data_IF_576087076196
#
_entry.id   IF_576087076196
#
_cell.length_a   1.000
_cell.length_b   1.000
_cell.length_c   1.000
_cell.angle_alpha   90.00
_cell.angle_beta   90.00
_cell.angle_gamma   90.00
#
_symmetry.space_group_name_H-M   'P 1'
#
loop_
_entity.id
_entity.type
_entity.pdbx_description
1 polymer ?
#
# COMPACT_ATOMS: atom_id res chain seq x y z
N UNK A 1 1.01 -21.77 21.25
CA UNK A 1 2.46 -21.03 20.98
C UNK A 1 3.73 -21.88 21.07
N UNK A 2 3.99 -22.14 22.50
CA UNK A 2 5.54 -23.06 22.97
C UNK A 2 5.40 -24.59 22.35
N UNK A 3 4.22 -25.29 22.18
CA UNK A 3 3.66 -26.68 21.38
C UNK A 3 4.50 -26.76 19.53
N UNK A 4 3.68 -25.75 19.11
CA UNK A 4 4.49 -25.41 17.64
C UNK A 4 5.94 -25.00 17.60
N UNK A 5 6.36 -24.09 18.53
CA UNK A 5 7.65 -23.90 18.74
C UNK A 5 8.76 -25.27 19.03
N UNK A 6 8.21 -25.57 19.67
CA UNK A 6 9.16 -27.10 20.26
C UNK A 6 8.83 -28.38 19.30
N UNK A 7 7.65 -28.52 18.34
CA UNK A 7 7.61 -29.30 17.61
C UNK A 7 8.55 -28.78 15.97
N UNK A 8 8.38 -27.90 15.91
CA UNK A 8 9.21 -27.22 14.71
C UNK A 8 11.05 -26.84 15.42
N UNK A 9 10.95 -26.64 15.54
CA UNK A 9 12.29 -26.71 16.58
C UNK A 9 13.62 -27.94 16.97
N UNK A 10 12.63 -28.80 17.24
CA UNK A 10 12.44 -30.27 18.22
C UNK A 10 13.12 -30.58 18.95
N UNK A 11 12.70 -29.58 20.11
CA UNK A 11 13.02 -29.10 21.56
C UNK A 11 11.99 -29.81 22.17
N UNK A 12 12.62 -30.48 23.58
CA UNK A 12 10.88 -30.35 24.39
C UNK A 12 11.55 -29.28 25.38
N UNK A 13 10.01 -29.32 26.49
CA UNK A 13 10.07 -28.15 27.35
C UNK A 13 9.17 -28.64 28.55
N UNK A 14 9.03 -27.87 29.49
CA UNK A 14 8.60 -28.39 30.43
C UNK A 14 8.02 -27.34 31.14
N UNK A 15 6.19 -26.60 31.39
CA UNK A 15 5.84 -25.21 31.42
C UNK A 15 5.77 -25.54 33.19
N UNK A 16 6.53 -24.77 33.96
CA UNK A 16 6.52 -24.07 35.37
C UNK A 16 5.80 -22.99 35.50
N UNK A 17 4.48 -22.86 36.26
CA UNK A 17 4.18 -21.76 36.75
C UNK A 17 5.59 -21.43 37.57
N UNK A 18 5.59 -19.86 38.08
CA UNK A 18 6.36 -19.18 39.16
C UNK A 18 6.45 -19.76 39.81
N UNK A 19 7.97 -19.94 40.54
CA UNK A 19 8.22 -20.95 41.36
C UNK A 19 8.08 -20.30 42.95
N UNK A 20 7.74 -18.75 43.21
CA UNK A 20 7.53 -18.34 44.33
C UNK A 20 9.37 -18.41 45.26
N UNK A 21 10.51 -18.40 44.66
CA UNK A 21 12.13 -18.33 45.17
C UNK A 21 12.94 -17.27 44.55
N UNK A 22 12.41 -16.84 43.73
CA UNK A 22 12.86 -15.74 42.79
C UNK A 22 12.59 -14.10 44.42
N UNK A 23 13.58 -13.19 44.17
CA UNK A 23 13.64 -12.36 44.46
C UNK A 23 12.70 -10.84 44.57
N UNK A 24 12.11 -10.96 43.30
CA UNK A 24 11.06 -10.39 42.89
C UNK A 24 10.05 -10.73 42.82
N UNK A 25 9.41 -12.15 43.76
CA UNK A 25 8.69 -12.57 44.11
C UNK A 25 7.59 -11.77 45.18
N UNK A 26 6.59 -11.88 45.02
CA UNK A 26 5.82 -10.86 46.18
C UNK A 26 5.18 -12.03 46.93
N UNK A 27 5.58 -12.24 48.67
CA UNK A 27 5.47 -13.19 49.17
C UNK A 27 4.25 -12.79 49.88
N UNK A 28 2.87 -13.30 50.05
CA UNK A 28 1.91 -12.72 51.29
C UNK A 28 2.64 -13.16 52.95
N UNK A 29 2.01 -12.66 54.11
CA UNK A 29 2.44 -12.84 55.08
C UNK A 29 2.20 -14.53 55.53
N UNK A 30 1.82 -15.20 54.74
CA UNK A 30 1.68 -16.71 54.74
C UNK A 30 3.03 -17.27 54.03
N UNK A 31 3.25 -18.45 54.65
CA UNK A 31 4.59 -19.19 54.29
C UNK A 31 3.61 -19.90 52.95
N UNK A 32 4.20 -19.72 51.73
CA UNK A 32 3.70 -20.27 50.58
C UNK A 32 4.19 -21.57 49.90
N UNK A 33 3.79 -22.63 49.52
CA UNK A 33 4.53 -23.71 48.82
C UNK A 33 4.98 -22.97 46.79
N UNK A 34 6.36 -23.88 46.74
CA UNK A 34 6.84 -23.45 45.56
C UNK A 34 5.73 -23.52 44.41
N UNK A 35 5.22 -23.19 43.51
CA UNK A 35 4.69 -22.89 42.56
C UNK A 35 3.22 -22.85 43.21
N UNK A 36 2.66 -22.70 44.27
CA UNK A 36 1.32 -22.06 44.61
C UNK A 36 0.81 -21.15 43.58
N UNK A 37 -0.02 -21.32 43.09
CA UNK A 37 -1.28 -20.75 42.26
C UNK A 37 -1.03 -19.50 42.13
N UNK A 38 -0.98 -18.64 43.25
CA UNK A 38 -0.74 -17.36 43.94
C UNK A 38 -0.07 -16.45 42.88
N UNK A 39 0.87 -17.33 42.46
CA UNK A 39 2.61 -17.07 42.14
C UNK A 39 2.28 -16.75 40.31
N UNK A 40 1.18 -17.44 39.82
CA UNK A 40 1.23 -17.96 38.31
C UNK A 40 1.02 -16.30 37.67
N UNK A 41 0.07 -15.63 38.71
CA UNK A 41 0.30 -14.33 37.94
C UNK A 41 0.88 -12.84 38.39
N UNK A 42 1.92 -13.46 39.17
CA UNK A 42 2.98 -12.47 39.32
C UNK A 42 4.24 -12.95 38.11
N UNK A 43 3.97 -11.80 37.31
CA UNK A 43 5.06 -12.47 35.75
C UNK A 43 6.65 -11.67 36.42
N UNK A 44 7.27 -11.17 37.52
CA UNK A 44 7.95 -10.85 37.57
C UNK A 44 8.91 -11.38 38.67
N UNK A 45 7.88 -12.49 39.37
CA UNK A 45 8.20 -13.98 39.91
C UNK A 45 9.28 -14.99 38.79
N UNK A 46 8.47 -15.13 37.81
CA UNK A 46 8.82 -16.01 36.76
C UNK A 46 10.61 -15.61 36.02
N UNK A 47 10.09 -14.53 36.16
CA UNK A 47 11.22 -13.45 35.89
C UNK A 47 12.93 -13.88 36.50
N UNK A 48 12.21 -13.97 37.75
CA UNK A 48 13.37 -13.98 38.89
C UNK A 48 14.03 -15.36 38.61
N UNK A 49 12.94 -16.19 38.31
CA UNK A 49 12.87 -17.92 38.15
C UNK A 49 14.24 -17.88 37.03
N UNK A 50 14.37 -17.02 36.44
CA UNK A 50 15.59 -17.56 35.16
C UNK A 50 16.67 -16.11 35.60
N UNK A 51 16.48 -15.16 36.28
CA UNK A 51 17.76 -14.29 36.23
C UNK A 51 18.11 -14.42 37.64
N UNK A 52 17.84 -14.21 38.79
CA UNK A 52 18.36 -14.49 40.01
C UNK A 52 18.27 -15.39 40.65
N UNK A 53 17.78 -16.75 40.82
CA UNK A 53 18.25 -18.05 41.54
C UNK A 53 19.26 -18.66 40.76
N UNK A 54 20.32 -18.81 41.35
CA UNK A 54 21.63 -19.75 41.12
C UNK A 54 20.81 -21.11 40.60
N UNK A 55 21.98 -21.74 39.18
CA UNK A 55 21.33 -23.04 39.25
C UNK A 55 20.77 -23.66 40.25
N UNK A 56 19.28 -24.00 40.15
CA UNK A 56 18.83 -24.73 41.41
C UNK A 56 17.50 -25.55 40.67
N UNK A 57 16.59 -26.21 41.09
CA UNK A 57 15.79 -27.17 40.76
C UNK A 57 14.24 -25.93 40.92
N UNK A 58 14.57 -24.56 41.07
CA UNK A 58 13.62 -23.66 40.55
C UNK A 58 14.26 -22.76 39.63
N UNK A 59 14.80 -23.28 39.17
CA UNK A 59 15.61 -22.10 37.93
C UNK A 59 14.81 -22.78 36.89
N UNK A 60 14.63 -21.86 35.97
CA UNK A 60 14.07 -21.96 34.48
C UNK A 60 14.83 -21.74 33.30
N UNK A 61 14.73 -22.15 32.45
CA UNK A 61 15.63 -21.21 31.13
C UNK A 61 14.98 -20.12 30.16
N UNK A 62 14.21 -20.17 30.61
CA UNK A 62 13.77 -18.71 29.86
C UNK A 62 11.69 -18.79 30.09
N UNK A 63 10.90 -17.65 30.64
CA UNK A 63 9.95 -16.95 30.90
C UNK A 63 8.93 -16.54 29.80
N UNK A 64 7.82 -16.52 29.77
CA UNK A 64 6.69 -15.97 28.50
C UNK A 64 6.40 -14.66 29.19
N UNK A 65 5.93 -13.68 28.18
CA UNK A 65 5.69 -12.24 28.81
C UNK A 65 5.12 -11.92 27.24
N UNK A 66 4.69 -10.15 27.65
CA UNK A 66 3.90 -9.69 27.04
C UNK A 66 4.99 -8.23 27.35
N UNK A 67 6.02 -8.18 26.38
CA UNK A 67 6.98 -6.98 27.01
C UNK A 67 7.11 -5.99 26.39
N UNK A 68 7.78 -4.58 27.26
CA UNK A 68 8.61 -3.96 26.47
C UNK A 68 10.18 -3.87 26.95
N UNK A 69 11.05 -4.66 25.80
CA UNK A 69 12.73 -5.15 25.91
C UNK A 69 12.79 -3.68 26.91
N UNK A 70 13.39 -3.00 27.89
CA UNK A 70 14.05 -2.50 28.68
C UNK A 70 15.46 -2.18 28.31
N UNK A 71 16.35 -1.32 28.59
CA UNK A 71 17.94 -1.38 28.75
C UNK A 71 18.12 -2.42 30.19
N UNK A 72 17.71 -2.13 30.82
CA UNK A 72 18.18 -3.16 31.90
C UNK A 72 17.84 -4.53 31.38
N UNK A 73 16.87 -4.97 31.22
CA UNK A 73 16.24 -6.22 30.68
C UNK A 73 17.72 -6.45 29.99
N UNK A 74 17.57 -6.27 28.84
CA UNK A 74 18.68 -6.50 27.67
C UNK A 74 20.13 -7.03 28.71
N UNK A 75 20.42 -6.41 29.63
CA UNK A 75 21.65 -6.06 30.20
C UNK A 75 21.43 -7.31 30.96
N UNK A 76 20.00 -8.21 31.56
CA UNK A 76 19.73 -9.58 32.46
C UNK A 76 19.44 -10.38 31.74
N UNK A 77 18.91 -10.31 30.29
CA UNK A 77 18.45 -11.43 29.36
C UNK A 77 19.01 -11.22 27.96
N UNK A 78 19.27 -12.47 27.26
CA UNK A 78 19.06 -12.31 25.80
C UNK A 78 17.37 -12.56 25.34
N UNK A 79 17.20 -12.03 24.59
CA UNK A 79 15.91 -11.94 24.07
C UNK A 79 15.23 -12.55 22.65
N UNK A 80 14.38 -13.83 22.53
CA UNK A 80 13.78 -13.60 21.35
C UNK A 80 12.75 -12.88 21.31
N UNK A 81 12.48 -11.96 20.16
CA UNK A 81 11.22 -10.68 19.73
C UNK A 81 10.67 -10.84 18.99
N UNK A 82 9.42 -11.46 18.75
CA UNK A 82 8.55 -11.42 18.16
C UNK A 82 8.23 -10.10 17.61
N UNK A 83 7.63 -10.08 16.17
CA UNK A 83 7.25 -9.07 15.28
C UNK A 83 6.29 -7.96 16.23
N UNK A 84 6.42 -6.80 16.02
CA UNK A 84 5.07 -6.02 16.25
C UNK A 84 3.44 -6.61 16.15
N UNK A 85 2.45 -6.96 16.94
CA UNK A 85 1.41 -7.82 16.48
C UNK A 85 0.71 -6.61 15.55
N UNK A 86 0.20 -7.12 14.60
CA UNK A 86 -1.22 -5.88 14.04
C UNK A 86 -1.52 -5.22 14.78
N UNK A 87 -1.95 -5.82 15.86
CA UNK A 87 -2.80 -4.46 16.91
C UNK A 87 -2.29 -3.02 16.64
N UNK A 88 -2.85 -2.59 16.63
CA UNK A 88 -2.86 -0.40 16.88
C UNK A 88 -2.99 0.03 18.60
N UNK A 89 -2.47 -0.46 19.37
CA UNK A 89 -2.24 -0.24 20.65
C UNK A 89 -1.55 -0.71 21.90
N UNK A 90 -0.64 0.11 22.29
CA UNK A 90 0.50 -0.56 23.45
C UNK A 90 -0.52 -0.94 24.72
N UNK A 91 -1.11 0.35 25.94
CA UNK A 91 -1.29 0.16 26.98
C UNK A 91 -2.39 1.13 27.01
N UNK A 92 -3.76 0.27 27.35
CA UNK A 92 -5.30 0.78 27.25
C UNK A 92 -5.44 0.56 28.43
N UNK A 93 -6.63 1.57 28.51
CA UNK A 93 -7.66 1.50 29.86
C UNK A 93 -8.46 0.66 29.38
N UNK A 94 -9.34 0.00 30.07
CA UNK A 94 -10.69 -0.93 30.18
C UNK A 94 -11.22 -0.78 31.16
N UNK A 95 -12.68 -1.33 31.22
CA UNK A 95 -13.49 -1.31 32.56
C UNK A 95 -14.43 -0.89 31.88
N UNK A 96 -15.64 -0.07 33.24
CA UNK A 96 -16.81 0.48 33.00
C UNK A 96 -16.38 2.16 32.24
N UNK A 97 -17.82 2.51 31.72
CA UNK A 97 -17.78 3.69 31.29
C UNK A 97 -17.34 4.78 32.38
N UNK A 98 -16.16 6.12 31.97
CA UNK A 98 -15.86 6.43 32.56
C UNK A 98 -15.58 7.97 31.77
N UNK A 99 -16.45 8.07 30.32
CA UNK A 99 -15.85 9.48 29.49
C UNK A 99 -14.13 9.77 29.29
N UNK A 100 -13.46 9.15 29.48
CA UNK A 100 -12.37 9.78 29.61
C UNK A 100 -11.78 8.98 28.40
N UNK A 101 -10.89 9.96 27.92
CA UNK A 101 -10.46 9.73 26.33
C UNK A 101 -9.03 9.05 26.06
N UNK A 102 -8.17 10.07 27.02
CA UNK A 102 -6.67 9.81 26.95
C UNK A 102 -6.58 9.62 28.66
N UNK A 103 -5.11 8.91 28.37
CA UNK A 103 -4.62 9.01 29.96
C UNK A 103 -4.22 10.94 30.61
N UNK A 104 -3.62 11.35 29.47
CA UNK A 104 -3.65 13.04 30.17
C UNK A 104 -5.16 13.32 30.51
N UNK A 105 -6.23 13.08 30.48
CA UNK A 105 -7.63 13.45 30.52
C UNK A 105 -7.88 12.75 32.08
N UNK A 106 -7.23 11.19 32.40
CA UNK A 106 -7.48 10.61 33.42
C UNK A 106 -6.29 11.43 34.50
N UNK A 107 -5.38 11.57 34.42
CA UNK A 107 -4.64 12.41 35.10
C UNK A 107 -4.89 13.61 35.88
N UNK A 108 -5.21 14.46 34.76
CA UNK A 108 -6.38 15.61 34.95
C UNK A 108 -7.55 15.42 36.19
N UNK A 109 -8.60 14.54 35.75
CA UNK A 109 -9.59 14.07 36.36
C UNK A 109 -9.04 13.95 37.58
N UNK A 110 -8.30 12.71 37.81
CA UNK A 110 -7.54 12.77 39.49
C UNK A 110 -6.78 13.61 40.06
N UNK A 111 -6.17 14.54 39.58
CA UNK A 111 -5.88 15.92 40.17
C UNK A 111 -6.67 16.57 40.49
N UNK A 112 -7.93 16.80 39.58
CA UNK A 112 -9.33 17.26 40.09
C UNK A 112 -9.95 16.90 41.66
N UNK A 113 -9.86 15.76 41.72
CA UNK A 113 -10.78 14.77 42.47
C UNK A 113 -11.94 14.21 41.74
N UNK A 114 -11.90 14.26 40.42
CA UNK A 114 -13.58 14.03 39.82
C UNK A 114 -13.36 12.58 39.17
N UNK A 115 -12.13 11.52 39.58
CA UNK A 115 -12.17 10.58 39.35
C UNK A 115 -11.56 9.74 40.00
N UNK A 116 -11.07 8.37 40.39
CA UNK A 116 -10.90 8.07 41.81
C UNK A 116 -9.19 7.19 41.28
N UNK A 117 -8.84 6.43 42.09
CA UNK A 117 -7.46 5.66 41.55
C UNK A 117 -7.94 4.49 40.15
N UNK A 118 -7.25 4.33 39.73
CA UNK A 118 -7.14 2.90 38.70
C UNK A 118 -6.68 1.58 38.67
N UNK A 119 -7.07 0.60 38.59
CA UNK A 119 -6.70 -1.04 38.80
C UNK A 119 -5.32 -0.92 38.05
N UNK A 120 -4.50 -1.73 38.57
CA UNK A 120 -3.28 -2.25 37.36
C UNK A 120 -2.77 -3.46 38.53
N UNK A 121 -2.53 -4.60 37.48
CA UNK A 121 -2.31 -5.85 38.10
C UNK A 121 -0.68 -5.53 38.50
N UNK A 122 -0.64 -5.99 40.09
CA UNK A 122 0.06 -6.35 40.77
C UNK A 122 1.50 -7.26 40.20
N UNK A 123 3.14 -6.76 40.26
CA UNK A 123 3.84 -7.31 40.35
C UNK A 123 4.24 -7.80 38.92
N UNK A 124 4.12 -7.25 38.06
CA UNK A 124 3.98 -6.64 36.29
C UNK A 124 4.91 -5.59 35.78
N UNK A 125 5.68 -6.17 34.64
CA UNK A 125 6.35 -5.04 33.99
C UNK A 125 5.56 -4.21 33.68
N UNK A 126 4.36 -4.15 33.26
CA UNK A 126 3.47 -2.52 33.28
C UNK A 126 3.20 -1.94 34.57
N UNK A 127 3.01 -2.54 35.29
CA UNK A 127 2.90 -1.81 37.34
C UNK A 127 4.57 -0.69 36.95
N UNK A 128 5.55 -1.26 36.92
CA UNK A 128 6.59 -0.21 37.16
C UNK A 128 6.99 0.60 35.87
N UNK A 129 5.82 0.37 34.80
CA UNK A 129 6.45 1.63 33.82
C UNK A 129 5.51 2.24 34.15
N UNK A 130 4.05 2.10 34.53
CA UNK A 130 2.98 2.69 34.72
C UNK A 130 3.53 4.19 36.15
N UNK A 131 4.01 4.02 36.82
CA UNK A 131 5.13 4.41 38.08
C UNK A 131 6.00 5.54 37.32
N UNK A 132 6.50 4.60 36.95
CA UNK A 132 7.82 5.50 36.16
C UNK A 132 6.81 6.57 35.26
N UNK A 133 6.50 6.19 34.42
CA UNK A 133 5.94 7.26 33.13
C UNK A 133 5.06 8.52 33.94
N UNK A 134 4.09 8.14 34.58
CA UNK A 134 3.10 8.91 35.05
C UNK A 134 3.39 8.72 36.46
N UNK A 135 4.24 9.63 36.79
CA UNK A 135 4.12 9.29 38.84
C UNK A 135 3.16 10.24 39.02
N UNK A 136 2.36 11.00 38.92
CA UNK A 136 1.47 11.22 39.30
C UNK A 136 0.08 10.90 39.40
N UNK A 137 0.16 9.69 38.52
CA UNK A 137 -0.94 8.55 38.17
C UNK A 137 -1.59 7.50 39.80
N UNK A 138 -2.80 7.91 40.24
CA UNK A 138 -3.27 6.77 41.38
C UNK A 138 -3.86 5.77 41.07
N UNK A 139 -2.69 4.79 41.47
CA UNK A 139 -3.09 3.34 41.27
C UNK A 139 -3.27 2.62 42.21
N UNK A 140 -4.73 1.79 42.42
CA UNK A 140 -4.53 0.62 43.28
C UNK A 140 -3.99 -0.64 42.88
N UNK A 141 -2.86 -1.61 43.67
CA UNK A 141 -2.55 -3.03 43.06
C UNK A 141 -3.68 -3.92 43.01
N UNK A 142 -3.72 -5.06 42.03
CA UNK A 142 -4.54 -5.47 42.93
C UNK A 142 -4.11 -6.91 42.00
N UNK A 143 -4.43 -8.17 42.71
CA UNK A 143 -3.71 -9.54 42.54
C UNK A 143 -4.45 -9.39 40.78
N UNK A 144 -3.44 -10.18 40.02
CA UNK A 144 -3.85 -10.53 38.41
C UNK A 144 -5.39 -11.24 38.33
N UNK A 145 -5.50 -11.34 37.06
CA UNK A 145 -6.71 -12.64 36.50
C UNK A 145 -7.65 -12.18 36.86
N UNK A 146 -8.69 -12.72 35.41
CA UNK A 146 -9.98 -12.08 35.18
C UNK A 146 -11.02 -12.64 36.03
N UNK A 147 -10.99 -12.99 37.10
CA UNK A 147 -11.36 -12.99 38.37
C UNK A 147 -11.60 -11.79 39.38
N UNK A 148 -10.11 -11.55 39.46
CA UNK A 148 -9.98 -10.39 40.42
C UNK A 148 -10.32 -9.26 39.60
N UNK A 149 -9.82 -9.17 38.44
CA UNK A 149 -10.33 -7.90 37.41
C UNK A 149 -11.61 -7.36 37.40
N UNK A 150 -12.39 -8.28 37.62
CA UNK A 150 -14.08 -8.20 37.17
C UNK A 150 -14.26 -7.69 38.81
N UNK A 151 -13.74 -8.57 40.01
CA UNK A 151 -14.35 -8.12 41.48
C UNK A 151 -13.96 -7.34 41.79
N UNK A 152 -13.23 -6.36 41.13
CA UNK A 152 -12.56 -4.82 41.51
C UNK A 152 -13.39 -4.02 40.93
N UNK A 153 -13.58 -4.30 39.71
CA UNK A 153 -15.39 -3.62 39.03
C UNK A 153 -16.40 -3.91 39.48
N UNK A 154 -16.52 -4.49 40.02
CA UNK A 154 -17.87 -5.36 40.48
C UNK A 154 -18.04 -4.04 42.34
N UNK A 155 -17.26 -4.29 42.77
CA UNK A 155 -16.69 -3.92 44.13
C UNK A 155 -16.91 -2.44 43.99
N UNK A 156 -16.29 -1.48 42.90
CA UNK A 156 -15.94 -0.30 43.26
C UNK A 156 -15.23 0.09 43.51
N UNK A 157 -13.65 -0.73 43.61
CA UNK A 157 -12.62 -0.68 43.74
C UNK A 157 -11.58 0.35 43.12
N UNK A 158 -12.04 0.52 41.50
CA UNK A 158 -12.04 1.51 40.86
C UNK A 158 -12.70 1.07 39.78
N UNK A 159 -13.22 2.07 38.74
CA UNK A 159 -13.78 1.76 37.62
C UNK A 159 -13.05 1.72 36.73
N UNK A 160 -11.90 1.63 36.45
CA UNK A 160 -11.04 1.11 35.24
C UNK A 160 -10.12 0.55 35.56
N UNK A 161 -9.00 0.04 34.36
CA UNK A 161 -8.17 -0.82 34.94
C UNK A 161 -7.39 -0.66 33.40
N UNK A 162 -5.76 -0.66 34.00
CA UNK A 162 -4.77 -0.43 32.61
C UNK A 162 -3.72 -1.96 32.35
N UNK A 163 -4.01 -2.09 31.40
CA UNK A 163 -3.42 -2.97 31.08
C UNK A 163 -2.84 -3.26 29.50
N UNK A 164 -2.20 -4.32 28.85
CA UNK A 164 -1.60 -4.24 27.25
C UNK A 164 -2.76 -4.55 26.50
N UNK A 165 -3.12 -4.06 25.49
CA UNK A 165 -4.26 -4.11 24.23
C UNK A 165 -4.95 -5.21 24.46
N UNK A 166 -4.04 -6.38 24.63
CA UNK A 166 -4.57 -7.60 23.91
C UNK A 166 -5.21 -8.34 25.17
N UNK A 167 -4.42 -7.96 26.39
CA UNK A 167 -5.54 -8.54 27.69
C UNK A 167 -6.50 -7.52 28.14
N UNK A 168 -6.49 -6.31 27.38
CA UNK A 168 -7.82 -5.54 27.50
C UNK A 168 -8.69 -5.86 26.76
N UNK A 169 -8.71 -6.34 25.32
CA UNK A 169 -9.70 -6.85 24.65
C UNK A 169 -10.30 -8.30 25.09
N UNK A 170 -9.41 -8.78 25.15
CA UNK A 170 -9.40 -10.17 25.61
C UNK A 170 -10.46 -10.18 26.81
N UNK A 171 -10.56 -9.47 27.69
CA UNK A 171 -11.14 -9.35 28.88
C UNK A 171 -12.38 -9.10 28.71
N UNK A 172 -12.83 -8.22 27.98
CA UNK A 172 -13.81 -7.01 27.62
C UNK A 172 -14.86 -8.60 26.49
N UNK A 173 -13.55 -9.14 25.73
CA UNK A 173 -14.40 -10.68 24.77
C UNK A 173 -15.60 -11.74 25.73
N UNK A 174 -14.16 -12.01 26.63
CA UNK A 174 -14.46 -13.37 27.87
C UNK A 174 -15.77 -12.68 28.70
N UNK A 175 -15.72 -11.30 28.81
CA UNK A 175 -17.19 -11.17 29.79
C UNK A 175 -18.47 -10.93 28.86
N UNK A 176 -18.14 -10.00 27.54
CA UNK A 176 -19.10 -10.53 26.84
C UNK A 176 -20.08 -12.11 26.19
N UNK A 177 -18.84 -13.27 26.35
CA UNK A 177 -19.05 -14.54 26.13
C UNK A 177 -20.00 -14.88 27.38
N UNK A 178 -19.77 -14.27 28.61
CA UNK A 178 -20.75 -14.58 29.92
C UNK A 178 -21.91 -13.82 29.82
N UNK A 179 -22.01 -13.12 29.12
CA UNK A 179 -23.40 -12.10 29.19
C UNK A 179 -23.34 -10.96 30.40
N UNK A 180 -21.81 -11.06 30.53
CA UNK A 180 -21.76 -9.87 31.71
C UNK A 180 -20.75 -8.25 30.95
N UNK A 181 -21.81 -7.61 29.86
CA UNK A 181 -21.55 -6.31 29.58
C UNK A 181 -21.89 -5.14 30.06
N UNK A 182 -22.36 -5.19 31.48
CA UNK A 182 -22.28 -4.27 32.31
C UNK A 182 -22.55 -4.59 33.78
N UNK A 183 -21.06 -3.68 34.05
CA UNK A 183 -20.89 -3.86 35.47
C UNK A 183 -21.65 -2.45 36.79
N UNK A 184 -22.33 -2.66 37.58
CA UNK A 184 -22.83 -1.47 38.32
C UNK A 184 -23.53 -0.83 37.43
N UNK A 185 -24.33 -1.20 36.55
CA UNK A 185 -25.28 -0.57 35.60
C UNK A 185 -24.28 0.18 34.33
N UNK A 186 -23.27 0.60 34.38
CA UNK A 186 -22.22 0.78 33.35
C UNK A 186 -21.90 -0.46 32.55
N UNK A 187 -21.81 0.13 30.80
CA UNK A 187 -21.51 -0.73 29.93
C UNK A 187 -19.67 -1.12 30.16
N UNK A 188 -19.64 -1.99 30.08
CA UNK A 188 -17.63 -2.37 29.62
C UNK A 188 -17.47 -2.15 28.53
N UNK A 189 -15.96 -1.81 28.87
CA UNK A 189 -15.04 -1.94 26.97
C UNK A 189 -13.70 -1.47 27.44
N UNK A 190 -13.60 -1.09 26.23
CA UNK A 190 -12.16 -0.51 26.11
C UNK A 190 -12.18 0.90 26.34
N UNK A 191 -11.55 1.57 27.31
CA UNK A 191 -11.90 3.28 27.62
C UNK A 191 -10.98 3.86 26.98
N UNK A 192 -11.09 5.18 26.43
CA UNK A 192 -10.56 6.00 25.59
C UNK A 192 -9.12 5.50 24.52
N UNK A 193 -8.30 6.43 23.47
CA UNK A 193 -7.09 6.11 23.06
C UNK A 193 -6.29 5.39 23.61
N UNK A 194 -5.45 3.86 23.24
CA UNK A 194 -4.46 3.13 23.63
C UNK A 194 -3.40 4.05 23.46
N UNK A 195 -2.26 4.02 24.30
CA UNK A 195 -1.08 4.72 24.70
C UNK A 195 -0.43 4.93 23.15
N UNK A 196 0.34 5.71 22.34
CA UNK A 196 0.84 5.48 21.13
C UNK A 196 2.32 4.72 21.37
N UNK A 197 2.63 5.13 22.29
CA UNK A 197 3.76 4.22 22.99
C UNK A 197 3.91 3.41 24.33
N UNK A 198 4.40 2.48 24.65
CA UNK A 198 4.73 1.57 25.54
C UNK A 198 4.54 -0.20 25.32
N UNK A 199 4.42 -1.00 26.41
CA UNK A 199 4.11 -2.47 25.75
C UNK A 199 3.72 -2.79 24.43
N UNK A 200 4.36 -3.02 23.45
CA UNK A 200 3.66 -3.77 22.32
C UNK A 200 4.07 -5.46 21.69
N UNK A 201 5.27 -5.32 22.33
CA UNK A 201 6.14 -6.78 21.80
C UNK A 201 6.07 -8.11 22.54
N UNK A 202 5.66 -9.38 22.01
CA UNK A 202 5.52 -10.13 22.96
C UNK A 202 7.33 -10.18 23.36
N UNK A 203 7.91 -11.25 24.16
CA UNK A 203 9.28 -11.29 23.47
C UNK A 203 9.26 -13.15 24.69
N UNK A 204 10.26 -13.71 24.66
CA UNK A 204 10.48 -14.99 25.06
C UNK A 204 11.97 -13.79 25.94
N UNK A 205 12.50 -14.15 27.22
CA UNK A 205 13.32 -13.75 28.13
C UNK A 205 14.16 -14.75 28.41
N UNK A 206 15.19 -15.04 27.82
CA UNK A 206 16.48 -16.14 28.10
C UNK A 206 17.16 -15.67 28.81
N UNK A 207 17.61 -17.17 29.70
CA UNK A 207 18.46 -16.67 30.51
C UNK A 207 20.15 -16.51 29.49
N UNK A 208 21.34 -15.98 30.62
CA UNK A 208 22.46 -15.33 29.46
C UNK A 208 23.23 -16.24 29.11
N UNK A 209 23.57 -17.69 29.94
CA UNK A 209 24.31 -19.02 29.77
C UNK A 209 23.47 -19.89 28.41
N UNK A 210 22.52 -19.84 28.51
CA UNK A 210 21.54 -20.69 27.08
C UNK A 210 22.46 -20.31 25.58
N UNK A 211 22.92 -20.88 25.21
CA UNK A 211 23.95 -21.24 24.18
C UNK A 211 22.85 -20.36 22.94
N UNK A 212 23.75 -19.08 22.32
CA UNK A 212 23.37 -18.14 21.09
C UNK A 212 22.57 -19.48 20.05
N UNK A 213 22.57 -20.51 19.70
CA UNK A 213 22.19 -21.06 18.94
C UNK A 213 21.02 -21.68 18.74
N UNK A 214 20.72 -21.53 20.25
CA UNK A 214 18.93 -22.14 20.67
C UNK A 214 18.29 -20.68 20.47
N UNK A 215 18.91 -19.58 21.06
CA UNK A 215 18.02 -18.28 20.94
C UNK A 215 17.47 -17.81 19.66
N UNK A 216 18.58 -18.28 18.54
CA UNK A 216 18.97 -17.87 17.53
C UNK A 216 18.00 -18.86 16.46
N UNK A 217 17.42 -20.20 17.10
CA UNK A 217 16.87 -21.07 16.11
C UNK A 217 15.22 -21.12 17.43
N UNK A 218 15.38 -20.47 18.62
CA UNK A 218 14.16 -19.69 18.87
C UNK A 218 13.26 -18.53 18.08
N UNK A 219 14.47 -17.73 17.73
CA UNK A 219 13.72 -16.25 17.25
C UNK A 219 13.90 -16.68 15.87
N UNK A 220 14.13 -17.37 15.17
CA UNK A 220 13.99 -17.91 13.40
C UNK A 220 12.29 -18.76 13.94
N UNK A 221 12.17 -19.29 14.65
CA UNK A 221 10.88 -19.96 14.16
C UNK A 221 9.47 -19.76 14.91
N UNK A 222 9.93 -18.40 15.61
CA UNK A 222 9.26 -17.80 15.82
C UNK A 222 8.56 -16.34 14.92
N UNK A 223 9.23 -16.17 14.50
CA UNK A 223 9.36 -15.48 13.11
C UNK A 223 8.91 -15.93 12.19
N UNK A 224 8.67 -17.34 11.67
CA UNK A 224 8.65 -17.82 10.41
C UNK A 224 6.79 -17.91 11.03
N UNK A 225 6.84 -18.59 12.29
CA UNK A 225 5.17 -19.01 12.61
C UNK A 225 4.85 -17.64 12.78
N UNK A 226 5.27 -16.62 12.98
CA UNK A 226 4.27 -15.18 12.92
C UNK A 226 4.17 -14.25 11.69
N UNK A 227 5.19 -14.98 10.97
CA UNK A 227 4.57 -14.72 9.24
C UNK A 227 4.22 -15.73 8.56
N UNK A 228 3.40 -16.63 8.67
CA UNK A 228 2.61 -17.29 8.28
C UNK A 228 1.30 -16.69 7.88
N UNK A 229 0.90 -16.47 6.37
CA UNK A 229 -0.25 -15.63 5.95
C UNK A 229 -1.33 -16.87 6.08
N UNK A 230 -2.80 -16.46 6.44
CA UNK A 230 -3.57 -17.05 7.22
C UNK A 230 -4.31 -18.35 6.02
N UNK A 231 -3.69 -17.78 4.62
CA UNK A 231 -4.45 -18.35 3.37
C UNK A 231 -3.81 -19.10 2.50
N UNK A 232 -2.10 -19.56 3.72
CA UNK A 232 -1.21 -20.55 2.99
C UNK A 232 -1.42 -21.96 3.29
N UNK A 233 -1.97 -22.35 2.40
CA UNK A 233 -2.22 -24.19 2.40
C UNK A 233 -0.89 -24.88 2.83
N UNK A 234 -1.07 -26.45 3.40
CA UNK A 234 -0.57 -27.19 4.03
C UNK A 234 0.79 -27.95 3.29
N UNK A 235 1.09 -27.00 2.18
CA UNK A 235 2.67 -27.60 1.59
C UNK A 235 3.67 -26.59 1.64
N UNK A 236 3.65 -25.56 2.56
CA UNK A 236 4.44 -24.61 3.05
C UNK A 236 5.03 -25.20 4.51
N UNK A 237 6.14 -23.59 4.58
CA UNK A 237 6.31 -24.20 6.42
C UNK A 237 5.30 -23.93 7.40
N UNK A 238 3.70 -23.33 7.08
CA UNK A 238 2.87 -23.06 7.86
C UNK A 238 2.31 -24.09 7.78
N UNK A 239 1.55 -24.67 8.36
CA UNK A 239 0.50 -25.89 8.60
C UNK A 239 -1.23 -25.59 8.32
N UNK A 240 -1.06 -24.70 7.62
CA UNK A 240 -2.46 -24.05 7.85
C UNK A 240 -2.78 -22.68 8.39
N UNK A 241 -4.01 -22.70 9.36
CA UNK A 241 -4.71 -21.37 10.11
C UNK A 241 -4.00 -21.58 11.30
N UNK A 242 -4.32 -22.82 11.86
CA UNK A 242 -3.55 -22.83 13.41
C UNK A 242 -2.16 -22.89 13.38
N UNK A 243 -1.35 -22.90 12.91
CA UNK A 243 0.10 -22.59 12.40
C UNK A 243 0.55 -20.81 12.66
N UNK A 244 -0.28 -20.26 12.32
CA UNK A 244 -0.22 -18.73 12.20
C UNK A 244 -0.19 -18.29 13.70
N UNK A 245 0.88 -17.46 14.39
CA UNK A 245 0.56 -17.15 15.76
C UNK A 245 -0.10 -15.83 15.24
N UNK A 246 0.39 -15.07 14.42
CA UNK A 246 -0.87 -13.75 14.39
C UNK A 246 -2.60 -14.15 14.72
N UNK A 247 -2.69 -15.45 13.99
CA UNK A 247 -4.35 -15.90 14.22
C UNK A 247 -4.64 -16.13 15.59
N UNK A 248 -3.10 -16.85 16.25
CA UNK A 248 -3.99 -17.15 17.66
C UNK A 248 -3.64 -16.33 18.25
N UNK A 249 -2.70 -14.91 18.06
CA UNK A 249 -3.28 -13.49 18.68
C UNK A 249 -4.54 -12.88 17.98
N UNK A 250 -4.92 -12.59 16.76
CA UNK A 250 -6.58 -12.24 16.56
C UNK A 250 -7.38 -12.90 17.39
N UNK A 251 -7.17 -14.20 17.54
CA UNK A 251 -8.86 -15.14 17.98
C UNK A 251 -8.61 -14.92 19.92
N UNK A 252 -7.40 -14.71 20.28
CA UNK A 252 -7.28 -13.91 21.70
C UNK A 252 -7.58 -12.83 22.14
N UNK A 253 -7.55 -11.96 21.20
CA UNK A 253 -7.90 -10.38 21.72
C UNK A 253 -9.43 -9.58 20.67
N UNK A 254 -10.34 -10.80 21.06
CA UNK A 254 -11.79 -10.10 20.14
C UNK A 254 -12.32 -8.92 19.07
N UNK A 255 -13.03 -8.31 19.01
CA UNK A 255 -13.18 -7.22 17.72
C UNK A 255 -11.94 -5.79 18.62
N UNK A 256 -11.61 -5.87 19.19
CA UNK A 256 -11.21 -5.09 19.78
C UNK A 256 -11.40 -3.84 20.87
N UNK A 257 -12.25 -5.25 21.20
CA UNK A 257 -12.58 -4.58 23.02
C UNK A 257 -14.30 -3.83 22.36
N UNK A 258 -14.75 -3.86 21.86
CA UNK A 258 -16.12 -3.15 21.22
C UNK A 258 -17.34 -4.27 21.38
N UNK A 259 -17.15 -5.56 21.87
CA UNK A 259 -18.48 -6.80 22.12
C UNK A 259 -19.03 -6.01 22.92
N UNK A 260 -19.12 -5.40 24.24
CA UNK A 260 -19.55 -4.86 24.63
C UNK A 260 -20.57 -4.05 24.24
N UNK A 261 -20.81 -3.27 23.28
CA UNK A 261 -20.88 -2.47 22.78
C UNK A 261 -20.70 -0.88 23.48
N UNK A 262 -19.46 -0.82 23.58
CA UNK A 262 -18.85 0.54 24.38
C UNK A 262 -18.49 1.24 23.01
N UNK A 263 -19.25 2.68 23.75
CA UNK A 263 -19.08 3.81 22.69
C UNK A 263 -18.51 4.86 24.36
N UNK A 264 -17.25 5.26 23.69
CA UNK A 264 -16.18 6.21 24.71
C UNK A 264 -17.32 7.39 24.87
N UNK A 265 -17.95 7.81 24.13
CA UNK A 265 -19.46 8.57 24.19
C UNK A 265 -20.41 7.93 23.82
N UNK A 266 -20.98 7.71 24.71
CA UNK A 266 -23.03 7.40 24.51
C UNK A 266 -23.08 8.14 24.02
N UNK A 267 -23.72 8.42 22.60
CA UNK A 267 -24.53 9.53 22.15
C UNK A 267 -25.61 10.01 23.34
N UNK A 268 -25.50 11.22 23.74
CA UNK A 268 -25.90 12.02 24.75
C UNK A 268 -27.52 11.83 24.05
N UNK A 269 -28.35 10.65 24.83
CA UNK A 269 -29.52 10.94 23.86
C UNK A 269 -30.90 12.35 23.98
N UNK A 270 -30.03 13.25 24.67
CA UNK A 270 -30.48 14.76 24.99
C UNK A 270 -29.40 15.85 24.05
N UNK A 271 -28.71 15.08 22.73
CA UNK A 271 -28.40 16.11 21.99
C UNK A 271 -29.11 16.49 20.79
N UNK A 272 -29.96 17.34 20.99
CA UNK A 272 -30.53 17.48 19.62
C UNK A 272 -29.85 17.72 18.20
N UNK A 273 -28.75 17.02 17.74
CA UNK A 273 -27.72 16.74 16.47
C UNK A 273 -28.50 15.63 15.88
N UNK A 274 -29.06 16.04 14.66
CA UNK A 274 -29.28 15.57 13.45
C UNK A 274 -30.12 14.27 13.08
N UNK A 275 -30.98 14.33 13.37
CA UNK A 275 -32.17 13.06 12.64
C UNK A 275 -31.36 12.47 12.31
N UNK A 276 -31.35 11.15 11.92
CA UNK A 276 -30.43 10.48 11.14
C UNK A 276 -30.67 10.52 9.54
N UNK A 277 -31.82 10.99 9.53
CA UNK A 277 -32.05 11.40 7.78
C UNK A 277 -30.82 12.49 7.14
N UNK A 278 -30.62 12.92 8.35
CA UNK A 278 -29.29 14.24 7.73
C UNK A 278 -28.02 13.82 7.97
N UNK A 279 -27.84 12.76 8.32
CA UNK A 279 -26.14 12.11 8.38
C UNK A 279 -26.31 11.01 7.17
N UNK A 280 -27.36 10.36 7.35
CA UNK A 280 -27.66 9.62 5.88
C UNK A 280 -27.67 10.69 4.27
N UNK A 281 -28.42 11.82 4.85
CA UNK A 281 -28.16 12.81 4.06
C UNK A 281 -26.28 12.93 3.50
N UNK A 282 -26.10 13.75 4.25
CA UNK A 282 -24.50 14.12 4.27
C UNK A 282 -24.01 12.98 3.58
N UNK A 283 -23.64 11.90 4.02
CA UNK A 283 -22.57 10.68 3.39
C UNK A 283 -23.24 10.58 1.87
N UNK A 284 -24.46 10.90 1.89
CA UNK A 284 -24.99 10.18 0.17
C UNK A 284 -24.47 11.49 -0.81
N UNK A 285 -24.53 12.65 0.03
CA UNK A 285 -23.98 13.87 -0.34
C UNK A 285 -22.59 13.80 -0.51
N UNK A 286 -21.40 13.50 0.35
CA UNK A 286 -20.06 13.36 -0.35
C UNK A 286 -19.74 12.34 -1.33
N UNK A 287 -20.54 11.00 -1.31
CA UNK A 287 -20.36 10.08 -2.12
C UNK A 287 -20.57 10.39 -3.45
N UNK A 288 -21.59 11.20 -3.72
CA UNK A 288 -22.27 11.52 -4.86
C UNK A 288 -21.15 12.54 -5.70
N UNK A 289 -20.79 13.50 -4.90
CA UNK A 289 -19.74 14.51 -5.10
C UNK A 289 -18.39 13.98 -5.28
N UNK A 290 -17.71 13.31 -5.12
CA UNK A 290 -17.16 12.06 -5.00
C UNK A 290 -17.00 11.55 -6.13
N UNK A 291 -18.20 11.02 -6.50
CA UNK A 291 -18.68 9.96 -7.75
C UNK A 291 -18.62 10.87 -8.96
N UNK A 292 -18.70 11.82 -8.99
CA UNK A 292 -18.89 13.07 -9.72
C UNK A 292 -17.38 13.60 -10.10
N UNK A 293 -16.81 14.13 -8.85
CA UNK A 293 -15.08 14.60 -9.18
C UNK A 293 -14.59 13.54 -9.81
N UNK A 294 -14.54 12.28 -9.42
CA UNK A 294 -13.86 11.02 -9.90
C UNK A 294 -14.06 10.97 -11.28
N UNK A 295 -15.34 11.15 -11.81
CA UNK A 295 -15.99 10.72 -13.19
C UNK A 295 -15.55 12.21 -14.19
N UNK A 296 -15.71 13.88 -13.75
CA UNK A 296 -14.98 14.58 -14.29
C UNK A 296 -13.54 14.40 -14.28
N UNK A 297 -12.76 13.94 -13.44
CA UNK A 297 -10.87 13.45 -13.41
C UNK A 297 -11.05 12.41 -14.29
N UNK A 298 -11.59 11.64 -14.71
CA UNK A 298 -11.37 10.26 -15.52
C UNK A 298 -11.74 11.05 -16.82
N UNK A 299 -12.76 11.31 -17.16
CA UNK A 299 -13.15 12.48 -18.31
C UNK A 299 -12.34 12.92 -18.81
N UNK A 300 -11.52 14.38 -18.00
CA UNK A 300 -10.36 14.89 -18.37
C UNK A 300 -9.29 14.16 -18.94
N UNK A 301 -8.68 13.05 -18.13
CA UNK A 301 -7.71 12.46 -18.42
C UNK A 301 -7.88 11.47 -19.61
N UNK A 302 -9.10 11.37 -20.12
CA UNK A 302 -9.40 10.56 -21.38
C UNK A 302 -9.38 11.18 -22.64
N UNK A 303 -9.90 12.70 -22.54
CA UNK A 303 -9.60 13.61 -23.06
C UNK A 303 -8.32 14.24 -23.65
N UNK A 304 -7.41 13.87 -22.61
CA UNK A 304 -5.93 13.91 -22.64
C UNK A 304 -5.47 12.86 -23.69
N UNK A 305 -5.84 11.78 -22.94
CA UNK A 305 -5.22 10.38 -23.83
C UNK A 305 -5.77 10.45 -24.96
N UNK A 306 -7.18 10.91 -25.92
CA UNK A 306 -7.57 11.34 -27.09
C UNK A 306 -6.89 12.42 -28.18
N UNK A 307 -6.71 13.79 -27.42
CA UNK A 307 -5.58 14.38 -28.24
C UNK A 307 -4.25 13.97 -27.68
N UNK A 308 -3.72 12.82 -27.15
CA UNK A 308 -2.30 12.70 -27.79
C UNK A 308 -2.29 11.69 -28.38
N UNK A 309 -3.39 10.49 -29.12
CA UNK A 309 -3.05 9.41 -29.95
C UNK A 309 -3.40 10.47 -31.32
N UNK A 310 -4.72 11.26 -31.36
CA UNK A 310 -5.09 11.70 -32.39
C UNK A 310 -3.98 12.47 -33.03
N UNK A 311 -3.11 13.32 -32.41
CA UNK A 311 -2.17 14.44 -32.93
C UNK A 311 -1.01 13.44 -33.78
N UNK A 312 -0.50 12.32 -32.85
CA UNK A 312 0.29 11.25 -33.38
C UNK A 312 0.04 10.81 -34.78
N UNK A 313 -1.47 10.40 -34.54
CA UNK A 313 -1.87 9.95 -36.05
C UNK A 313 -1.51 10.87 -36.91
N UNK A 314 -2.14 12.47 -36.79
CA UNK A 314 -2.30 13.29 -37.61
C UNK A 314 -0.98 13.38 -38.04
N UNK A 315 0.34 13.43 -37.16
CA UNK A 315 1.72 14.06 -37.46
C UNK A 315 2.25 12.59 -38.53
N UNK A 316 2.05 11.29 -38.57
CA UNK A 316 1.87 10.07 -39.23
C UNK A 316 1.67 10.79 -40.32
N UNK A 317 0.08 10.77 -40.19
CA UNK A 317 -0.42 11.43 -42.05
C UNK A 317 0.34 12.73 -42.54
N UNK A 318 0.77 13.36 -41.69
CA UNK A 318 1.36 14.52 -42.48
C UNK A 318 2.80 14.47 -42.93
N UNK A 319 3.43 13.54 -42.24
CA UNK A 319 4.91 12.80 -43.03
C UNK A 319 4.49 12.53 -44.74
N UNK A 320 3.59 11.58 -45.11
CA UNK A 320 3.61 11.19 -45.91
C UNK A 320 2.53 12.14 -47.29
N UNK A 321 1.29 12.95 -46.34
CA UNK A 321 0.54 13.43 -47.63
C UNK A 321 0.89 15.07 -47.06
N UNK A 322 0.34 15.68 -47.94
CA UNK A 322 1.06 17.00 -47.99
C UNK A 322 -0.82 17.46 -47.19
N UNK A 323 -0.87 17.65 -45.79
CA UNK A 323 -1.65 18.12 -45.21
C UNK A 323 -2.10 19.21 -45.25
N UNK A 324 -3.32 20.19 -45.27
CA UNK A 324 -4.22 21.17 -44.93
C UNK A 324 -4.62 21.39 -43.70
N UNK A 325 -5.19 22.66 -43.04
CA UNK A 325 -6.18 23.18 -41.56
C UNK A 325 -6.98 22.18 -41.55
N UNK A 326 -7.71 20.82 -41.99
CA UNK A 326 -8.28 20.02 -41.77
C UNK A 326 -8.52 18.76 -42.50
N UNK A 327 -9.31 17.18 -42.18
CA UNK A 327 -9.05 16.23 -43.21
C UNK A 327 -9.43 16.67 -44.41
N UNK A 328 -10.80 17.21 -44.15
CA UNK A 328 -11.23 17.13 -45.97
C UNK A 328 -10.02 18.36 -46.96
N UNK A 329 -9.16 18.52 -46.51
CA UNK A 329 -7.95 19.16 -47.42
C UNK A 329 -6.92 18.35 -48.24
N UNK A 330 -7.77 16.85 -47.66
CA UNK A 330 -6.39 16.07 -48.23
C UNK A 330 -7.21 15.63 -49.77
N UNK A 331 -6.36 15.29 -50.73
CA UNK A 331 -6.99 14.59 -51.84
C UNK A 331 -7.69 13.58 -51.93
N UNK A 332 -8.59 12.93 -51.92
CA UNK A 332 -9.46 11.60 -52.03
C UNK A 332 -8.31 10.19 -52.63
N UNK A 333 -7.80 11.10 -53.82
CA UNK A 333 -6.85 10.08 -54.42
C UNK A 333 -5.45 9.57 -53.58
N UNK A 334 -4.89 10.92 -52.90
CA UNK A 334 -3.54 10.49 -51.65
C UNK A 334 -4.44 9.72 -50.32
N UNK A 335 -5.75 9.88 -50.22
CA UNK A 335 -5.83 9.28 -49.00
C UNK A 335 -5.88 7.40 -49.15
N UNK A 336 -6.59 7.47 -50.15
CA UNK A 336 -6.85 5.91 -51.15
C UNK A 336 -4.96 5.48 -50.82
N UNK A 337 -4.15 6.01 -51.50
CA UNK A 337 -2.91 5.53 -51.90
C UNK A 337 -2.20 5.49 -50.38
N UNK A 338 -2.72 6.25 -49.32
CA UNK A 338 -2.02 5.85 -47.89
C UNK A 338 -2.57 4.77 -47.16
N UNK A 339 -4.10 4.46 -47.27
CA UNK A 339 -4.84 3.29 -46.59
C UNK A 339 -4.43 2.52 -47.73
N UNK A 340 -4.03 1.98 -48.72
CA UNK A 340 -3.01 0.40 -49.36
C UNK A 340 -1.59 0.60 -49.08
N UNK A 341 -0.85 2.05 -48.34
CA UNK A 341 0.21 1.95 -48.10
C UNK A 341 0.19 0.97 -46.55
N UNK A 342 -0.86 1.45 -45.59
CA UNK A 342 -1.04 1.11 -44.49
C UNK A 342 -1.20 -0.63 -44.76
N UNK A 343 -2.24 -0.40 -45.14
CA UNK A 343 -3.36 -2.06 -45.17
C UNK A 343 -2.32 -3.09 -46.36
N UNK A 344 -1.15 -2.56 -47.17
CA UNK A 344 -0.84 -3.65 -47.85
C UNK A 344 -1.44 -3.84 -49.10
N UNK A 345 -2.31 -3.32 -50.01
CA UNK A 345 -2.88 -3.38 -50.92
C UNK A 345 -4.65 -3.78 -50.95
N UNK A 346 -4.82 -4.34 -49.46
CA UNK A 346 -6.05 -5.40 -49.18
C UNK A 346 -7.07 -4.89 -49.07
N UNK A 347 -7.17 -3.46 -49.17
CA UNK A 347 -8.00 -2.36 -48.95
C UNK A 347 -8.58 -2.05 -47.70
N UNK A 348 -7.99 -3.23 -46.87
CA UNK A 348 -8.17 -2.80 -44.67
C UNK A 348 -7.05 -2.94 -44.86
N UNK A 349 -6.80 -2.19 -43.31
CA UNK A 349 -6.09 -2.01 -42.76
C UNK A 349 -6.37 -2.90 -41.19
N UNK A 350 -5.25 -3.85 -41.06
CA UNK A 350 -5.28 -4.70 -40.00
C UNK A 350 -4.40 -4.17 -38.72
N UNK A 351 -4.61 -4.56 -37.84
CA UNK A 351 -3.96 -3.75 -36.27
C UNK A 351 -2.58 -4.36 -36.14
N UNK A 352 -1.86 -5.18 -36.41
CA UNK A 352 -0.59 -5.52 -36.81
C UNK A 352 -0.59 -4.10 -38.09
N UNK A 353 -0.90 -4.06 -39.31
CA UNK A 353 -0.19 -3.17 -40.26
C UNK A 353 -0.42 -1.69 -39.79
N UNK A 354 -1.62 -1.54 -38.94
CA UNK A 354 -1.16 0.02 -38.37
C UNK A 354 -0.75 0.12 -37.28
N UNK A 355 -0.07 -0.92 -36.36
CA UNK A 355 0.50 -0.95 -35.20
C UNK A 355 2.64 -0.74 -36.22
N UNK A 356 2.17 -1.39 -37.06
CA UNK A 356 4.02 -1.34 -37.94
C UNK A 356 3.78 0.03 -38.35
N UNK A 357 2.89 0.63 -39.38
CA UNK A 357 3.56 2.09 -39.70
C UNK A 357 3.17 3.16 -38.72
N UNK A 358 2.90 2.91 -37.22
CA UNK A 358 2.91 4.03 -36.64
C UNK A 358 4.33 3.96 -35.78
N UNK A 359 4.53 2.63 -35.49
CA UNK A 359 6.01 2.15 -35.09
C UNK A 359 7.39 2.59 -35.48
N UNK A 360 7.35 2.55 -37.22
CA UNK A 360 7.93 2.30 -37.67
C UNK A 360 9.33 3.77 -38.02
N UNK A 361 9.19 4.17 -37.38
CA UNK A 361 10.05 5.71 -37.05
C UNK A 361 10.09 6.00 -35.52
N UNK A 362 11.36 6.21 -35.36
CA UNK A 362 11.56 7.24 -34.19
C UNK A 362 11.08 8.07 -33.07
N UNK A 363 9.68 7.98 -33.15
CA UNK A 363 8.99 9.10 -32.50
C UNK A 363 8.60 8.58 -30.95
N UNK A 364 8.83 9.12 -30.42
CA UNK A 364 8.93 9.16 -28.69
C UNK A 364 8.09 8.24 -28.59
N UNK A 365 7.69 7.12 -28.33
CA UNK A 365 7.19 5.99 -28.34
C UNK A 365 5.33 6.27 -27.89
N UNK A 366 4.72 5.91 -28.96
CA UNK A 366 3.12 5.75 -28.59
C UNK A 366 3.19 5.08 -27.45
N UNK A 367 2.58 4.75 -26.24
CA UNK A 367 2.39 3.60 -25.31
C UNK A 367 1.18 2.82 -26.40
N UNK A 368 1.85 1.29 -25.75
CA UNK A 368 0.93 0.38 -26.53
C UNK A 368 -1.05 0.24 -25.53
N UNK A 369 -1.09 0.90 -24.68
CA UNK A 369 -2.40 1.59 -24.47
C UNK A 369 -2.71 2.50 -24.78
N UNK A 370 -1.66 3.73 -25.51
CA UNK A 370 -2.75 4.76 -26.30
C UNK A 370 -2.68 4.21 -27.49
N UNK A 371 -2.05 3.28 -28.39
CA UNK A 371 -2.24 2.39 -29.43
C UNK A 371 -3.38 1.38 -29.49
N UNK A 372 -3.64 0.98 -28.43
CA UNK A 372 -5.07 0.20 -28.36
C UNK A 372 -5.98 1.16 -28.31
N UNK A 373 -6.19 2.26 -27.69
CA UNK A 373 -7.36 3.26 -27.01
C UNK A 373 -7.15 3.89 -29.06
N UNK A 374 -6.26 4.38 -30.00
CA UNK A 374 -6.42 4.61 -31.25
C UNK A 374 -6.69 3.53 -32.10
N UNK A 375 -6.64 2.44 -31.56
CA UNK A 375 -7.23 1.19 -32.47
C UNK A 375 -8.55 0.84 -32.14
N UNK A 376 -8.93 1.07 -31.36
CA UNK A 376 -10.51 0.90 -30.64
C UNK A 376 -11.32 2.12 -30.82
N UNK A 377 -10.91 2.89 -30.84
CA UNK A 377 -11.49 3.98 -31.84
C UNK A 377 -11.83 4.09 -33.15
N UNK A 378 -10.64 3.68 -34.40
CA UNK A 378 -10.69 3.35 -35.22
C UNK A 378 -11.86 2.35 -35.96
N UNK A 379 -11.66 0.94 -35.13
CA UNK A 379 -12.23 -0.33 -35.70
C UNK A 379 -13.71 -0.71 -34.67
N UNK A 380 -14.51 0.66 -35.07
CA UNK A 380 -15.84 1.03 -35.17
C UNK A 380 -16.76 0.09 -34.44
N UNK A 381 -16.22 -1.01 -35.70
CA UNK A 381 -17.48 -2.22 -35.81
C UNK A 381 -16.87 -3.57 -35.36
N UNK A 382 -15.71 -3.23 -34.73
CA UNK A 382 -15.03 -4.95 -34.13
C UNK A 382 -14.72 -5.86 -34.86
N UNK A 383 -14.66 -5.82 -36.39
CA UNK A 383 -14.25 -6.68 -36.94
C UNK A 383 -12.77 -7.32 -36.60
N UNK A 384 -12.13 -6.31 -36.36
CA UNK A 384 -10.52 -6.56 -35.87
C UNK A 384 -9.78 -5.98 -37.13
N UNK A 385 -10.23 -5.26 -38.44
CA UNK A 385 -9.82 -4.65 -39.68
C UNK A 385 -10.66 -3.59 -40.01
N UNK A 386 -9.50 -2.31 -40.09
CA UNK A 386 -10.47 -1.04 -40.28
C UNK A 386 -10.36 -0.83 -42.05
N UNK A 387 -11.32 -0.97 -42.44
CA UNK A 387 -11.92 -0.27 -43.54
C UNK A 387 -11.45 1.55 -43.93
N UNK A 388 -11.90 1.62 -45.59
CA UNK A 388 -11.48 2.71 -46.11
C UNK A 388 -12.56 3.44 -44.87
N UNK A 389 -13.98 3.53 -44.72
CA UNK A 389 -15.17 4.32 -43.93
C UNK A 389 -14.73 4.74 -43.30
N UNK A 390 -14.21 3.65 -41.79
CA UNK A 390 -13.55 4.22 -40.74
C UNK A 390 -12.49 4.34 -40.66
N UNK A 391 -11.56 4.69 -41.68
CA UNK A 391 -10.90 5.13 -41.52
C UNK A 391 -10.65 6.66 -41.83
N UNK A 392 -11.19 7.08 -42.90
CA UNK A 392 -11.86 8.33 -43.17
C UNK A 392 -12.81 8.78 -41.68
N UNK A 393 -13.90 8.50 -41.27
CA UNK A 393 -14.37 8.25 -40.27
C UNK A 393 -13.72 9.26 -38.77
N UNK A 394 -12.47 8.05 -38.62
CA UNK A 394 -11.33 8.79 -37.53
C UNK A 394 -10.84 9.65 -38.03
N UNK A 395 -10.56 9.71 -38.94
CA UNK A 395 -9.89 11.31 -39.45
C UNK A 395 -10.31 12.44 -39.71
N UNK A 396 -11.65 12.26 -39.63
CA UNK A 396 -12.91 13.56 -39.58
C UNK A 396 -12.85 14.19 -38.13
N UNK A 397 -12.42 12.80 -37.35
CA UNK A 397 -12.68 13.46 -35.85
C UNK A 397 -11.14 13.70 -35.29
N UNK A 398 -10.56 14.22 -36.15
CA UNK A 398 -8.81 14.70 -35.45
C UNK A 398 -9.49 16.56 -36.27
N UNK A 399 -10.02 16.70 -35.99
CA UNK A 399 -9.44 18.19 -36.93
C UNK A 399 -8.94 19.22 -35.98
N UNK A 400 -9.00 19.17 -34.39
CA UNK A 400 -7.92 20.32 -34.05
C UNK A 400 -6.56 19.33 -33.94
N UNK A 401 -6.70 18.53 -34.22
CA UNK A 401 -4.95 17.88 -34.27
C UNK A 401 -4.71 18.22 -35.48
N UNK A 402 -5.64 18.18 -37.05
CA UNK A 402 -4.75 18.77 -37.95
C UNK A 402 -4.44 20.07 -37.87
N UNK A 403 -5.28 21.36 -37.43
CA UNK A 403 -5.03 22.58 -37.62
C UNK A 403 -3.16 22.61 -36.51
N UNK A 404 -3.35 22.27 -35.40
CA UNK A 404 -2.05 21.90 -34.93
C UNK A 404 -1.29 21.88 -35.51
N UNK A 405 -0.50 20.53 -35.82
CA UNK A 405 0.06 19.73 -36.87
C UNK A 405 0.67 21.05 -37.99
N UNK A 406 -0.31 21.38 -38.55
CA UNK A 406 -0.36 22.65 -39.79
C UNK A 406 0.13 23.42 -39.43
N UNK A 407 -0.54 24.08 -38.24
CA UNK A 407 0.36 25.01 -37.64
C UNK A 407 2.03 25.10 -37.44
N UNK A 408 1.76 23.89 -36.68
CA UNK A 408 3.52 23.45 -36.30
C UNK A 408 4.48 23.09 -37.74
N UNK A 409 3.56 22.95 -39.18
CA UNK A 409 4.21 22.49 -40.13
C UNK A 409 4.97 24.06 -40.57
N UNK A 410 3.72 25.10 -40.59
CA UNK A 410 4.09 26.20 -41.02
C UNK A 410 5.49 27.00 -40.31
N UNK A 411 5.39 26.62 -38.81
CA UNK A 411 6.31 27.44 -38.18
C UNK A 411 8.04 26.81 -38.31
N UNK A 412 7.55 25.46 -38.95
CA UNK A 412 9.18 25.02 -39.50
C UNK A 412 9.49 26.34 -40.74
N UNK A 413 11.48 26.38 -40.36
CA UNK A 413 11.90 26.89 -41.04
C UNK A 413 11.97 26.37 -42.92
N UNK A 414 12.65 27.30 -43.62
CA UNK A 414 13.21 26.60 -45.21
C UNK A 414 13.58 24.73 -45.19
N UNK A 415 14.68 24.83 -44.44
CA UNK A 415 15.51 24.36 -43.99
C UNK A 415 14.97 22.93 -43.68
N UNK A 416 14.09 23.00 -42.75
CA UNK A 416 13.18 21.82 -42.11
C UNK A 416 12.52 21.53 -42.86
N UNK A 417 11.48 21.86 -43.60
CA UNK A 417 10.71 21.84 -44.54
C UNK A 417 11.04 20.98 -45.60
N UNK A 418 12.42 21.50 -45.99
CA UNK A 418 12.76 20.58 -47.11
C UNK A 418 13.32 19.20 -46.48
N UNK A 419 13.95 19.30 -44.93
CA UNK A 419 14.54 17.96 -44.69
C UNK A 419 13.60 17.08 -44.12
N UNK A 420 11.99 17.69 -43.79
CA UNK A 420 10.72 16.93 -43.86
C UNK A 420 10.60 16.67 -45.62
N UNK A 421 10.46 17.36 -46.28
CA UNK A 421 10.32 16.53 -47.55
C UNK A 421 11.39 15.77 -47.95
N UNK A 422 12.40 15.73 -47.84
CA UNK A 422 13.28 15.04 -48.16
C UNK A 422 12.90 13.32 -47.56
N UNK A 423 13.05 13.11 -46.52
CA UNK A 423 12.31 12.17 -45.59
C UNK A 423 11.01 11.83 -45.94
N UNK A 424 10.21 11.83 -46.65
CA UNK A 424 9.06 11.56 -47.01
C UNK A 424 9.24 11.14 -48.54
N UNK A 425 10.36 11.34 -49.30
CA UNK A 425 10.53 10.85 -51.12
C UNK A 425 12.03 9.72 -50.81
N UNK A 426 12.21 9.14 -49.98
CA UNK A 426 13.40 8.26 -49.06
C UNK A 426 12.61 7.76 -48.45
N UNK A 427 12.25 6.25 -49.74
CA UNK A 427 11.61 5.12 -48.62
C UNK A 427 13.19 4.58 -47.78
N UNK A 428 13.07 4.76 -46.37
CA UNK A 428 13.63 4.24 -45.67
C UNK A 428 14.43 3.14 -45.85
N UNK A 429 13.75 1.91 -46.00
CA UNK A 429 13.95 0.86 -46.24
C UNK A 429 14.95 0.86 -47.47
N UNK A 430 14.92 1.71 -48.88
CA UNK A 430 15.78 1.34 -49.84
C UNK A 430 17.19 1.77 -49.43
N UNK A 431 17.33 2.82 -49.02
CA UNK A 431 18.28 3.48 -48.63
C UNK A 431 19.18 3.94 -47.09
N UNK A 432 18.75 2.94 -46.68
CA UNK A 432 19.27 2.76 -44.91
C UNK A 432 18.82 4.22 -44.11
N UNK A 433 19.49 4.29 -42.71
CA UNK A 433 19.43 5.39 -41.91
C UNK A 433 20.69 6.30 -42.36
N UNK A 434 22.02 5.55 -42.53
CA UNK A 434 22.92 6.47 -42.87
C UNK A 434 23.05 6.90 -44.31
N UNK A 435 22.11 6.56 -45.69
CA UNK A 435 21.83 7.47 -46.24
C UNK A 435 21.17 8.70 -46.31
N UNK A 436 19.83 8.43 -45.59
CA UNK A 436 18.85 9.62 -45.16
C UNK A 436 20.02 10.85 -44.63
N UNK A 437 20.68 10.33 -43.86
CA UNK A 437 21.81 11.67 -42.89
C UNK A 437 22.95 11.85 -43.92
N UNK A 438 23.38 11.58 -44.93
CA UNK A 438 23.89 12.00 -45.99
C UNK A 438 23.88 13.07 -47.25
N UNK A 439 22.37 12.63 -47.38
CA UNK A 439 21.55 13.14 -48.32
C UNK A 439 20.75 14.85 -46.72
N UNK A 440 20.72 14.64 -45.68
CA UNK A 440 20.38 15.87 -44.96
C UNK A 440 21.80 16.33 -45.03
N UNK A 441 22.79 16.04 -44.56
CA UNK A 441 24.09 16.76 -44.50
C UNK A 441 24.46 17.32 -45.81
N UNK A 442 24.13 16.75 -47.00
CA UNK A 442 24.30 17.47 -48.37
C UNK A 442 23.36 18.93 -48.47
N UNK A 443 21.96 18.89 -47.88
CA UNK A 443 21.31 19.61 -47.79
C UNK A 443 21.48 21.04 -47.01
N UNK A 444 21.92 20.68 -46.20
CA UNK A 444 22.83 21.46 -45.05
C UNK A 444 23.75 22.65 -45.85
N UNK A 445 24.83 21.40 -45.96
CA UNK A 445 25.89 22.00 -46.80
C UNK A 445 25.38 22.93 -48.22
N UNK A 446 24.30 22.72 -48.69
CA UNK A 446 24.03 23.42 -50.19
C UNK A 446 23.37 24.70 -49.62
N UNK A 447 22.47 24.70 -48.24
CA UNK A 447 21.85 25.74 -47.75
C UNK A 447 22.69 26.73 -47.29
N UNK A 448 24.10 26.31 -46.80
CA UNK A 448 24.67 27.03 -46.14
C UNK A 448 25.87 28.25 -47.23
N UNK A 449 25.94 27.78 -48.74
CA UNK A 449 26.46 28.34 -49.27
C UNK A 449 26.09 28.94 -50.47
N UNK A 450 24.61 29.32 -50.69
CA UNK A 450 24.00 30.27 -51.39
C UNK A 450 24.19 29.47 -53.02
N UNK A 451 23.24 28.61 -53.22
CA UNK A 451 22.49 28.31 -54.29
C UNK A 451 23.76 28.58 -55.70
N UNK A 452 24.41 27.68 -56.39
CA UNK A 452 25.32 27.37 -57.36
C UNK A 452 24.20 26.50 -57.90
N UNK A 453 23.40 26.32 -58.87
CA UNK A 453 22.39 25.46 -59.43
C UNK A 453 23.70 24.72 -60.01
N UNK A 454 23.36 23.37 -60.33
CA UNK A 454 24.79 22.76 -61.11
C UNK A 454 24.29 22.44 -62.14
N UNK A 455 24.97 22.80 -63.35
CA UNK A 455 24.66 22.38 -64.76
C UNK A 455 24.62 20.61 -64.97
N UNK A 456 23.43 20.66 -66.10
CA UNK A 456 23.04 19.47 -66.43
C UNK A 456 24.32 18.80 -66.57
N UNK A 457 25.57 19.13 -66.97
CA UNK A 457 26.48 18.28 -67.55
C UNK A 457 27.40 17.65 -66.48
N UNK A 458 26.96 17.33 -64.51
CA UNK A 458 27.96 16.51 -63.88
C UNK A 458 27.28 15.64 -63.80
N UNK A 459 26.44 14.93 -63.96
CA UNK A 459 25.78 13.68 -63.94
C UNK A 459 25.91 12.27 -65.14
N UNK A 460 26.90 11.94 -65.31
CA UNK A 460 27.62 10.97 -66.49
C UNK A 460 27.86 9.54 -65.78
N UNK A 461 26.88 9.11 -64.64
CA UNK A 461 27.19 7.20 -65.06
C UNK A 461 26.04 6.84 -63.64
N UNK A 462 25.09 6.72 -64.77
CA UNK A 462 23.91 5.72 -64.21
C UNK A 462 23.23 5.24 -64.87
N UNK A 463 23.24 4.13 -65.83
CA UNK A 463 22.12 3.57 -66.34
C UNK A 463 21.15 3.36 -65.11
N UNK A 464 19.52 3.83 -65.18
CA UNK A 464 18.13 3.58 -64.70
C UNK A 464 17.43 4.27 -63.88
N UNK A 465 17.99 5.83 -63.64
CA UNK A 465 16.90 6.26 -63.18
C UNK A 465 16.39 7.84 -63.77
N UNK A 466 15.85 7.98 -65.02
CA UNK A 466 15.79 8.81 -65.73
C UNK A 466 14.30 9.26 -65.43
N UNK A 467 13.43 8.79 -64.73
CA UNK A 467 11.78 8.97 -65.07
C UNK A 467 11.30 9.76 -63.32
N UNK A 468 11.94 9.61 -62.51
CA UNK A 468 11.62 10.37 -61.24
C UNK A 468 12.40 11.81 -61.12
N UNK A 469 13.28 12.12 -61.72
CA UNK A 469 13.95 13.51 -61.44
C UNK A 469 13.40 14.57 -62.52
N UNK A 470 12.45 13.62 -63.15
CA UNK A 470 11.85 14.56 -64.53
C UNK A 470 10.35 15.42 -63.76
N UNK A 471 9.67 14.91 -62.93
CA UNK A 471 9.13 15.12 -61.85
C UNK A 471 9.08 16.54 -61.10
N UNK A 472 10.57 15.89 -60.78
CA UNK A 472 10.60 16.49 -58.91
C UNK A 472 11.07 18.35 -59.61
N UNK A 473 12.05 18.34 -60.95
CA UNK A 473 12.28 19.52 -61.69
C UNK A 473 10.81 20.29 -61.78
N UNK A 474 9.68 19.66 -62.12
CA UNK A 474 8.70 20.17 -62.57
C UNK A 474 7.90 21.09 -61.21
N UNK A 475 7.92 20.55 -60.63
CA UNK A 475 7.47 21.02 -59.01
C UNK A 475 8.34 22.24 -58.72
N UNK A 476 9.52 22.11 -58.81
CA UNK A 476 10.07 23.47 -58.34
C UNK A 476 10.36 24.89 -59.09
N UNK A 477 9.56 24.73 -60.80
CA UNK A 477 9.25 25.86 -61.77
C UNK A 477 7.74 26.38 -62.03
N UNK A 478 7.06 26.03 -60.91
CA UNK A 478 5.54 27.17 -60.93
C UNK A 478 6.15 28.07 -59.45
N UNK A 479 6.09 29.25 -60.01
CA UNK A 479 5.67 30.40 -59.05
C UNK A 479 4.90 30.36 -57.70
#
# INVERSE_FOLDING_TARGET
>A
MLDRLAERANFTYDLLPPSGKGTLCEHNNTERQAYDPYYRQQYLCGQSDVNDIPVSGYTTDMYLSLYYITPERLRMNQFSVPFHPPTTGSVTMYGTSTHINTFNDLLHLQKTAKHGPVCIQQNTAQESYMRNSFPDLNMIRIPGGDKEFYHALEKGNCDMMIAEYPVATRFVYLQHQKGRCHIRGKPLGVIGDPLDFGYNQFAIGIRKDIPLNTVYTLNYWMATLMGCPPSENEIGLCRGEKDSLSILYADIGGSGGTECGYVAFPSNEDDPFLSAGATAGVLVGIGAVLAIALSLVFYRKSLEQQRRYKKRFVQQIARNLTIGPSPGCIPADQLAKEIEHIGGKKGTISKHDLAKWMFDVKLTFLSEKDFDALWGAMDIDGKGAVDAIEFISFLSCCGSEFEEVYAEQQKLSKLERLKFAARRLENINEVGEEGVRRIENRMERRSRHGVIIPKASDFRESGGRRNKLRTFQRLLKKP
#
